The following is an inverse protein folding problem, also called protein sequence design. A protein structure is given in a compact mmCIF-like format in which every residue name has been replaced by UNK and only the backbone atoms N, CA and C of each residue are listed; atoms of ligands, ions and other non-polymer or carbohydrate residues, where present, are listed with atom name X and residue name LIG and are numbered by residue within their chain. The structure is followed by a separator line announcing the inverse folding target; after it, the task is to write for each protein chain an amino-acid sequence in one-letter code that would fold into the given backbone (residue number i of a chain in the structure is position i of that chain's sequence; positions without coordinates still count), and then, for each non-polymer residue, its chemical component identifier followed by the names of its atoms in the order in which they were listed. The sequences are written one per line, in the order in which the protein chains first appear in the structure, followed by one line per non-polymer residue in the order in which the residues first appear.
data_IF_692295530415
#
_entry.id   IF_692295530415
#
_cell.length_a   1.000
_cell.length_b   1.000
_cell.length_c   1.000
_cell.angle_alpha   90.00
_cell.angle_beta   90.00
_cell.angle_gamma   90.00
#
_symmetry.space_group_name_H-M   'P 1'
#
loop_
_entity.id
_entity.type
_entity.pdbx_description
1 polymer ?
#
# COMPACT_ATOMS: atom_id res chain seq x y z
N UNK A 1 15.55 8.16 -29.95
CA UNK A 1 14.39 7.56 -28.82
C UNK A 1 14.86 6.17 -29.14
N UNK A 2 15.13 5.54 -27.78
CA UNK A 2 15.26 3.82 -28.20
C UNK A 2 14.08 3.43 -28.02
N UNK A 3 14.11 1.70 -29.01
CA UNK A 3 12.91 1.42 -29.41
C UNK A 3 11.78 1.01 -27.97
N UNK A 4 12.52 0.48 -26.90
CA UNK A 4 12.20 0.09 -25.54
C UNK A 4 11.15 1.18 -25.08
N UNK A 5 12.00 2.20 -25.13
CA UNK A 5 11.07 3.45 -24.25
C UNK A 5 9.65 4.06 -25.09
N UNK A 6 9.84 4.08 -26.25
CA UNK A 6 8.52 4.06 -27.01
C UNK A 6 7.56 3.08 -27.46
N UNK A 7 7.80 1.97 -26.91
CA UNK A 7 6.83 0.87 -26.14
C UNK A 7 6.66 0.94 -25.03
N UNK A 8 7.22 1.24 -24.18
CA UNK A 8 6.37 1.53 -22.98
C UNK A 8 5.43 2.93 -22.71
N UNK A 9 5.69 3.39 -23.57
CA UNK A 9 5.01 4.96 -23.60
C UNK A 9 3.88 4.78 -24.23
N UNK A 10 3.97 3.42 -25.06
CA UNK A 10 2.51 3.55 -26.07
C UNK A 10 1.53 2.90 -25.30
N UNK A 11 2.09 2.20 -23.80
CA UNK A 11 1.07 1.55 -23.21
C UNK A 11 -0.17 2.55 -22.33
N UNK A 12 0.43 3.67 -21.59
CA UNK A 12 -0.37 4.51 -21.24
C UNK A 12 -0.84 4.15 -19.83
N UNK A 13 -1.62 4.32 -19.17
CA UNK A 13 -2.11 3.95 -17.84
C UNK A 13 -3.17 2.59 -18.15
N UNK A 14 -3.08 2.09 -19.24
CA UNK A 14 -3.92 0.71 -18.92
C UNK A 14 -2.83 -0.58 -18.64
N UNK A 15 -3.56 -1.89 -18.22
CA UNK A 15 -4.11 -1.89 -16.79
C UNK A 15 -3.34 -1.82 -15.91
N UNK A 16 -2.98 -1.20 -14.86
CA UNK A 16 -1.74 -1.13 -14.41
C UNK A 16 -2.23 -1.93 -12.71
N UNK A 17 -3.28 -1.62 -12.76
CA UNK A 17 -4.01 -1.61 -11.18
C UNK A 17 -4.93 -3.23 -11.52
N UNK A 18 -5.36 -4.00 -10.73
CA UNK A 18 -6.05 -5.42 -10.23
C UNK A 18 -6.41 -6.81 -10.38
N UNK A 19 -5.77 -7.60 -10.96
CA UNK A 19 -5.60 -8.59 -11.25
C UNK A 19 -3.96 -9.08 -12.05
N UNK A 20 -3.40 -10.13 -11.54
CA UNK A 20 -2.47 -10.69 -12.32
C UNK A 20 -2.77 -10.63 -13.75
N UNK A 21 -4.04 -11.09 -14.36
CA UNK A 21 -4.89 -11.70 -15.20
C UNK A 21 -4.97 -10.52 -16.56
N UNK A 22 -4.90 -8.76 -15.79
CA UNK A 22 -4.67 -7.71 -16.41
C UNK A 22 -2.92 -7.50 -16.83
N UNK A 23 -2.17 -7.89 -16.12
CA UNK A 23 -1.11 -7.48 -16.62
C UNK A 23 -0.35 -8.14 -17.65
N UNK A 24 0.04 -6.41 -19.06
CA UNK A 24 0.89 -6.82 -19.71
C UNK A 24 2.04 -8.31 -19.75
N UNK A 25 1.68 -8.91 -20.98
CA UNK A 25 2.67 -9.84 -21.03
C UNK A 25 3.97 -9.39 -21.87
N UNK A 26 4.71 -8.52 -21.54
CA UNK A 26 5.99 -7.99 -21.96
C UNK A 26 7.11 -9.16 -22.48
N UNK A 27 6.93 -10.39 -22.07
CA UNK A 27 7.97 -10.70 -22.94
C UNK A 27 7.21 -11.69 -24.18
N UNK A 28 6.21 -11.48 -24.53
CA UNK A 28 5.69 -11.69 -25.44
C UNK A 28 5.42 -10.05 -26.67
N UNK A 29 5.82 -9.28 -25.63
CA UNK A 29 6.16 -7.90 -26.57
C UNK A 29 7.25 -7.86 -27.14
N UNK A 30 8.06 -8.53 -26.50
CA UNK A 30 9.76 -9.02 -26.99
C UNK A 30 10.50 -8.02 -26.27
N UNK A 31 10.21 -7.81 -25.13
CA UNK A 31 11.29 -7.26 -23.91
C UNK A 31 12.27 -8.78 -23.30
N UNK A 32 13.91 -8.38 -23.71
CA UNK A 32 14.46 -9.46 -23.16
C UNK A 32 15.77 -8.81 -22.11
N UNK A 33 15.96 -9.74 -21.76
CA UNK A 33 17.04 -9.12 -20.49
C UNK A 33 18.09 -8.40 -21.53
N UNK A 34 17.99 -8.09 -22.70
CA UNK A 34 19.32 -7.28 -23.09
C UNK A 34 18.42 -5.59 -23.04
N UNK A 35 17.17 -5.89 -22.43
CA UNK A 35 16.94 -4.49 -22.44
C UNK A 35 17.16 -4.13 -21.36
N UNK A 36 16.94 -4.82 -19.57
CA UNK A 36 17.42 -4.70 -18.74
C UNK A 36 18.15 -3.46 -18.35
N UNK A 37 19.09 -2.71 -18.48
CA UNK A 37 19.43 -1.51 -17.89
C UNK A 37 18.52 -0.35 -18.87
N UNK A 38 18.24 -0.73 -19.80
CA UNK A 38 17.46 0.58 -20.26
C UNK A 38 15.90 0.66 -18.89
N UNK A 39 15.22 -0.61 -19.09
CA UNK A 39 14.22 -0.62 -18.24
C UNK A 39 14.69 -0.18 -16.94
N UNK A 40 15.77 -0.14 -16.46
CA UNK A 40 16.31 0.42 -15.18
C UNK A 40 16.45 2.16 -14.99
N UNK A 41 16.97 2.05 -16.67
CA UNK A 41 16.53 3.55 -16.11
C UNK A 41 15.21 4.02 -16.29
N UNK A 42 14.39 3.89 -17.55
CA UNK A 42 12.98 3.72 -17.23
C UNK A 42 12.26 3.89 -16.02
N UNK A 43 12.58 2.95 -15.25
CA UNK A 43 11.97 2.77 -13.80
C UNK A 43 12.33 3.54 -12.99
N UNK A 44 13.63 4.19 -13.00
CA UNK A 44 14.14 5.08 -11.70
C UNK A 44 14.02 6.46 -12.52
N UNK A 45 13.51 7.28 -13.92
CA UNK A 45 13.60 7.97 -14.02
C UNK A 45 12.73 9.41 -13.24
N UNK A 46 12.84 9.88 -12.10
CA UNK A 46 12.52 11.05 -11.90
C UNK A 46 11.72 11.86 -12.37
N UNK A 47 12.14 12.15 -13.35
CA UNK A 47 11.82 13.79 -14.06
C UNK A 47 10.28 12.55 -15.25
N UNK A 48 10.24 11.50 -14.88
CA UNK A 48 9.28 10.90 -15.66
C UNK A 48 8.20 10.83 -14.89
N UNK A 49 8.02 10.83 -13.75
CA UNK A 49 7.51 11.30 -11.97
C UNK A 49 6.41 12.13 -11.68
N UNK A 50 7.35 13.62 -12.58
CA UNK A 50 6.66 14.84 -11.55
C UNK A 50 5.36 14.65 -12.44
N UNK A 51 4.27 15.22 -11.40
CA UNK A 51 2.76 15.67 -12.14
C UNK A 51 2.63 16.79 -12.86
N UNK A 52 3.88 17.29 -13.48
CA UNK A 52 3.70 17.94 -15.10
C UNK A 52 3.66 16.76 -16.23
N UNK A 53 3.62 16.27 -16.12
CA UNK A 53 3.90 15.37 -17.41
C UNK A 53 2.16 14.98 -18.07
N UNK A 54 1.89 15.80 -19.03
CA UNK A 54 0.63 16.11 -19.40
C UNK A 54 0.37 14.42 -20.51
N UNK A 55 1.76 14.02 -20.93
CA UNK A 55 1.53 12.65 -21.60
C UNK A 55 1.32 11.88 -20.41
N UNK A 56 0.20 10.54 -20.60
CA UNK A 56 -0.45 9.46 -19.63
C UNK A 56 0.60 8.52 -19.92
N UNK A 57 1.02 8.20 -21.32
CA UNK A 57 2.18 7.55 -21.51
C UNK A 57 3.81 7.75 -20.88
N UNK A 58 3.66 8.80 -20.88
CA UNK A 58 5.91 9.14 -20.46
C UNK A 58 5.10 8.76 -18.49
N UNK A 59 3.87 9.72 -17.98
CA UNK A 59 3.82 9.13 -16.47
C UNK A 59 3.96 7.49 -16.04
N UNK A 60 3.35 6.69 -16.89
CA UNK A 60 3.29 5.37 -16.48
C UNK A 60 4.23 4.26 -17.00
N UNK A 61 5.45 4.96 -17.76
CA UNK A 61 6.64 4.39 -18.45
C UNK A 61 7.28 3.75 -17.22
N UNK A 62 7.43 4.13 -16.17
CA UNK A 62 8.10 3.80 -15.06
C UNK A 62 7.46 2.52 -14.64
N UNK A 63 6.23 2.71 -14.13
CA UNK A 63 5.39 1.74 -13.84
C UNK A 63 6.02 0.22 -14.81
N UNK A 64 5.47 0.55 -15.96
CA UNK A 64 5.52 -0.43 -16.83
C UNK A 64 7.31 -1.31 -16.98
N UNK A 65 8.32 -0.57 -16.72
CA UNK A 65 9.61 -0.80 -17.23
C UNK A 65 10.13 -1.89 -15.73
N UNK A 66 9.33 -1.48 -14.11
CA UNK A 66 8.86 -2.21 -13.10
C UNK A 66 8.28 -3.84 -13.51
N UNK A 67 7.56 -3.41 -13.74
CA UNK A 67 6.74 -4.67 -14.00
C UNK A 67 7.14 -5.88 -14.84
N UNK A 68 8.17 -5.11 -16.55
CA UNK A 68 8.91 -5.70 -17.15
C UNK A 68 10.23 -6.48 -16.76
N UNK A 69 10.60 -6.02 -15.60
CA UNK A 69 11.89 -6.02 -14.98
C UNK A 69 11.90 -7.54 -14.08
N UNK A 70 9.99 -7.52 -13.33
CA UNK A 70 9.66 -8.40 -12.89
C UNK A 70 9.28 -9.58 -13.38
N UNK A 71 8.64 -9.37 -14.83
CA UNK A 71 8.80 -10.77 -15.97
C UNK A 71 10.03 -11.16 -16.41
N UNK A 72 10.97 -10.67 -16.48
CA UNK A 72 12.24 -10.66 -16.73
C UNK A 72 13.71 -11.30 -15.71
N UNK A 73 12.34 -11.74 -14.57
CA UNK A 73 13.21 -11.77 -12.94
C UNK A 73 14.53 -10.85 -13.21
N UNK A 74 14.96 -9.92 -13.47
CA UNK A 74 16.09 -8.98 -13.50
C UNK A 74 16.19 -8.72 -12.06
N UNK A 75 17.27 -9.26 -11.14
CA UNK A 75 18.04 -9.00 -9.83
C UNK A 75 18.95 -7.73 -10.29
N UNK A 76 19.30 -7.22 -10.89
CA UNK A 76 19.95 -5.87 -11.10
C UNK A 76 19.42 -4.77 -10.38
N UNK A 77 18.15 -4.83 -10.69
CA UNK A 77 17.11 -3.39 -10.29
C UNK A 77 17.31 -3.60 -8.54
N UNK A 78 17.20 -4.83 -7.68
CA UNK A 78 16.66 -4.97 -6.62
C UNK A 78 16.98 -3.74 -5.37
N UNK A 79 17.94 -3.68 -5.49
CA UNK A 79 19.09 -2.45 -4.50
C UNK A 79 18.14 -0.65 -4.85
N UNK A 80 18.32 -0.96 -6.39
CA UNK A 80 17.64 0.56 -6.82
C UNK A 80 16.26 0.40 -6.59
N UNK A 81 15.69 -0.52 -6.54
CA UNK A 81 14.07 -0.15 -6.27
C UNK A 81 14.00 -0.14 -4.93
N UNK A 82 14.31 -0.75 -4.55
CA UNK A 82 14.46 -0.59 -2.50
C UNK A 82 14.65 0.70 -2.24
N UNK A 83 15.57 1.60 -2.68
CA UNK A 83 16.11 2.89 -2.60
C UNK A 83 14.72 3.82 -2.73
N UNK A 84 14.33 3.75 -4.13
CA UNK A 84 12.78 3.85 -4.48
C UNK A 84 11.55 4.18 -3.36
N UNK A 85 11.47 3.69 -2.16
CA UNK A 85 11.31 3.88 -0.53
C UNK A 85 11.84 5.30 -0.07
N UNK A 86 13.05 5.71 -0.31
CA UNK A 86 13.54 6.81 0.37
C UNK A 86 13.19 8.52 -0.04
N UNK A 87 12.19 8.11 -1.44
CA UNK A 87 11.93 9.25 -2.42
C UNK A 87 9.96 9.47 -1.74
N UNK A 88 9.76 10.66 -1.42
CA UNK A 88 8.93 11.16 -0.68
C UNK A 88 7.71 11.23 -1.32
N UNK A 89 7.40 11.12 -2.66
CA UNK A 89 6.60 11.56 -3.78
C UNK A 89 6.51 9.53 -4.41
N UNK A 90 7.07 8.70 -4.12
CA UNK A 90 6.90 7.46 -3.93
C UNK A 90 5.73 6.90 -3.25
N UNK A 91 5.30 7.58 -1.98
CA UNK A 91 4.94 7.13 -0.53
C UNK A 91 3.41 7.40 -0.99
N UNK A 92 2.85 8.19 -2.06
CA UNK A 92 1.81 8.66 -2.63
C UNK A 92 1.20 8.02 -3.77
N UNK A 93 2.18 7.21 -4.44
CA UNK A 93 1.92 6.91 -6.01
C UNK A 93 1.62 5.64 -5.86
N UNK A 94 -0.07 4.99 -5.82
CA UNK A 94 -0.35 4.03 -5.74
C UNK A 94 -0.20 2.55 -6.89
N UNK A 95 0.23 3.07 -8.06
CA UNK A 95 0.40 2.83 -9.45
C UNK A 95 2.12 2.57 -9.29
N UNK A 96 3.10 3.00 -8.61
CA UNK A 96 4.32 2.60 -8.66
C UNK A 96 4.57 1.90 -7.59
N UNK A 97 3.96 2.07 -6.86
CA UNK A 97 4.17 1.22 -5.64
C UNK A 97 3.13 -0.25 -5.85
N UNK A 98 2.40 -0.12 -6.69
CA UNK A 98 1.64 -1.41 -6.70
C UNK A 98 2.69 -2.31 -8.29
N UNK A 99 3.57 -1.65 -9.03
CA UNK A 99 4.29 -2.18 -9.87
C UNK A 99 5.55 -2.13 -9.46
N UNK A 100 6.24 -1.63 -8.21
CA UNK A 100 7.46 -2.49 -6.97
C UNK A 100 6.97 -3.90 -6.56
N UNK A 101 5.98 -3.72 -6.06
CA UNK A 101 4.93 -4.88 -5.30
C UNK A 101 4.78 -6.36 -5.99
N UNK A 102 4.40 -5.95 -7.47
CA UNK A 102 4.46 -7.04 -8.48
C UNK A 102 6.59 -7.16 -8.99
N UNK A 103 6.93 -6.59 -9.24
CA UNK A 103 8.54 -6.63 -9.26
C UNK A 103 9.03 -7.21 -7.95
N UNK A 104 8.74 -6.78 -7.10
CA UNK A 104 9.06 -7.65 -5.82
C UNK A 104 8.83 -9.14 -5.40
N UNK A 105 7.38 -9.54 -5.80
CA UNK A 105 6.76 -10.81 -5.95
C UNK A 105 7.46 -11.57 -6.82
N UNK A 106 7.73 -10.87 -7.81
CA UNK A 106 8.28 -11.82 -8.99
C UNK A 106 9.67 -12.34 -8.39
N UNK A 107 10.59 -11.45 -8.18
CA UNK A 107 12.41 -11.81 -7.56
C UNK A 107 12.17 -12.31 -6.27
N UNK A 108 10.81 -12.91 -5.47
CA UNK A 108 11.12 -13.10 -4.15
C UNK A 108 11.87 -14.54 -3.84
N UNK A 109 11.66 -15.26 -4.95
CA UNK A 109 12.22 -16.67 -4.73
C UNK A 109 13.83 -16.24 -4.70
N UNK A 110 14.51 -15.57 -5.21
CA UNK A 110 16.11 -15.58 -5.65
C UNK A 110 16.60 -14.17 -4.36
N UNK A 111 15.80 -13.30 -3.69
CA UNK A 111 15.41 -12.27 -2.49
C UNK A 111 14.48 -12.42 -1.45
N UNK A 112 14.43 -13.73 -0.92
CA UNK A 112 13.62 -13.95 -0.02
C UNK A 112 14.30 -13.34 1.25
N UNK A 113 15.33 -13.47 1.94
CA UNK A 113 15.72 -13.61 3.02
C UNK A 113 16.52 -11.76 2.90
N UNK A 114 16.47 -11.11 2.32
CA UNK A 114 16.27 -9.64 1.72
C UNK A 114 15.27 -9.20 2.04
N UNK A 115 13.90 -9.62 1.13
CA UNK A 115 12.85 -9.09 1.81
C UNK A 115 11.98 -9.54 2.78
N UNK A 116 12.11 -10.93 3.50
CA UNK A 116 11.71 -11.03 5.00
C UNK A 116 12.40 -10.20 5.87
N UNK A 117 13.66 -9.49 5.76
CA UNK A 117 14.70 -9.21 6.94
C UNK A 117 14.20 -7.56 6.71
N UNK A 118 13.73 -6.80 5.24
CA UNK A 118 13.00 -5.90 5.36
C UNK A 118 11.55 -5.45 5.84
N UNK A 119 11.15 -6.77 6.05
CA UNK A 119 9.32 -6.81 6.53
C UNK A 119 9.29 -6.86 8.40
N UNK A 120 10.74 -7.66 8.77
CA UNK A 120 10.56 -7.33 10.24
C UNK A 120 11.58 -6.09 10.70
N UNK A 121 12.31 -5.36 9.84
CA UNK A 121 13.26 -4.59 10.42
C UNK A 121 12.07 -3.59 10.79
N UNK A 122 12.19 -2.89 12.09
CA UNK A 122 11.33 -1.99 12.44
C UNK A 122 11.33 -0.53 12.40
N UNK A 123 12.83 -0.28 11.38
CA UNK A 123 13.86 1.13 10.99
C UNK A 123 12.62 1.24 9.77
N UNK A 124 12.85 0.29 9.04
CA UNK A 124 11.46 0.52 8.26
C UNK A 124 10.53 1.65 8.19
N UNK A 125 10.11 2.27 7.15
CA UNK A 125 8.75 2.71 7.20
C UNK A 125 7.55 1.65 7.06
N UNK A 126 6.46 2.18 7.60
CA UNK A 126 5.44 1.15 8.03
C UNK A 126 4.81 1.07 6.83
N UNK A 127 4.61 1.88 5.68
CA UNK A 127 4.20 1.69 4.38
C UNK A 127 4.54 0.90 3.36
N UNK A 128 5.96 0.93 3.63
CA UNK A 128 6.85 -0.03 2.92
C UNK A 128 7.23 -1.14 3.22
N UNK A 129 6.97 -1.38 4.44
CA UNK A 129 6.58 -3.05 5.34
C UNK A 129 5.66 -3.42 5.17
N UNK A 130 4.48 -2.94 4.98
CA UNK A 130 3.08 -3.42 4.64
C UNK A 130 3.34 -3.39 2.78
N UNK A 131 3.98 -3.22 2.15
CA UNK A 131 4.27 -3.12 0.38
C UNK A 131 5.50 -4.81 0.00
N UNK A 132 6.13 -4.83 1.32
CA UNK A 132 6.56 -5.87 1.24
C UNK A 132 6.12 -7.36 1.02
N UNK A 133 5.22 -6.81 2.86
CA UNK A 133 4.51 -8.37 3.33
C UNK A 133 2.88 -8.26 2.27
N UNK A 134 2.87 -7.50 1.33
CA UNK A 134 1.66 -7.96 0.10
C UNK A 134 2.91 -8.67 -1.04
N UNK A 135 3.64 -7.99 -1.23
CA UNK A 135 4.64 -8.73 -2.54
C UNK A 135 4.99 -10.39 -1.79
N UNK A 136 5.21 -10.84 -0.45
CA UNK A 136 5.46 -11.78 -0.31
C UNK A 136 4.46 -12.58 -0.72
N UNK A 137 2.85 -11.90 -0.17
CA UNK A 137 1.93 -12.62 -0.30
C UNK A 137 1.64 -13.19 -1.41
N UNK A 138 1.54 -12.17 -2.26
CA UNK A 138 1.61 -12.54 -3.65
C UNK A 138 2.92 -13.25 -4.72
N UNK A 139 3.91 -13.54 -4.13
CA UNK A 139 4.88 -14.32 -4.37
C UNK A 139 4.53 -15.94 -3.79
N UNK A 140 3.77 -16.12 -3.00
CA UNK A 140 3.29 -17.40 -2.08
C UNK A 140 2.12 -17.93 -3.23
N UNK A 141 1.02 -16.87 -3.17
CA UNK A 141 -0.06 -17.12 -4.37
C UNK A 141 0.40 -17.90 -5.47
N UNK A 142 1.46 -17.11 -6.07
CA UNK A 142 1.68 -17.74 -7.64
C UNK A 142 2.89 -18.69 -7.19
N UNK A 143 3.04 -19.32 -6.20
CA UNK A 143 4.26 -20.29 -5.98
C UNK A 143 5.88 -20.06 -6.59
N UNK A 144 6.32 -18.76 -6.39
CA UNK A 144 7.26 -17.92 -6.48
C UNK A 144 7.96 -18.60 -5.28
N UNK A 145 7.78 -18.65 -4.47
CA UNK A 145 8.08 -19.39 -2.75
C UNK A 145 7.47 -19.79 -2.09
N UNK A 146 7.34 -20.52 -0.70
CA UNK A 146 7.06 -21.48 -0.15
C UNK A 146 6.31 -20.88 1.30
N UNK A 147 5.27 -21.45 1.60
CA UNK A 147 4.63 -20.65 3.20
C UNK A 147 5.59 -20.68 4.19
N UNK A 148 6.93 -21.66 3.92
CA UNK A 148 7.35 -21.84 5.70
C UNK A 148 8.13 -20.80 6.16
N UNK A 149 8.60 -20.26 4.96
CA UNK A 149 9.52 -19.16 5.63
C UNK A 149 8.70 -18.09 6.04
N UNK A 150 8.17 -17.37 4.84
CA UNK A 150 6.91 -16.99 5.31
C UNK A 150 5.60 -16.75 6.63
N UNK A 151 5.62 -17.90 6.74
CA UNK A 151 4.98 -18.54 7.81
C UNK A 151 5.67 -17.77 8.97
N UNK A 152 7.10 -18.39 9.05
CA UNK A 152 8.18 -18.21 9.97
C UNK A 152 7.72 -16.56 10.05
N UNK A 153 8.36 -15.54 9.34
CA UNK A 153 8.28 -14.69 9.85
C UNK A 153 7.33 -13.74 9.99
N UNK A 154 6.11 -14.16 9.41
CA UNK A 154 4.33 -13.35 10.14
C UNK A 154 4.66 -13.72 11.67
N UNK A 155 5.21 -14.94 12.13
CA UNK A 155 5.31 -15.74 13.34
C UNK A 155 5.91 -14.69 14.18
N UNK A 156 7.17 -14.22 13.49
CA UNK A 156 8.12 -13.39 14.41
C UNK A 156 7.35 -12.57 14.62
N UNK A 157 7.30 -11.86 13.49
CA UNK A 157 6.62 -10.10 13.56
C UNK A 157 5.52 -10.11 15.20
N UNK A 158 4.90 -11.42 14.92
CA UNK A 158 3.09 -11.14 16.01
C UNK A 158 4.26 -11.55 17.40
N UNK A 159 5.43 -12.02 17.23
CA UNK A 159 5.92 -12.08 18.66
C UNK A 159 6.55 -11.58 19.48
N UNK A 160 6.93 -10.27 18.42
CA UNK A 160 7.68 -9.29 18.64
C UNK A 160 6.89 -8.43 19.70
N UNK A 161 7.32 -7.78 20.79
CA UNK A 161 6.34 -7.24 21.23
C UNK A 161 6.69 -5.26 21.27
N UNK A 162 7.73 -5.24 20.47
CA UNK A 162 8.02 -4.03 20.30
C UNK A 162 7.05 -3.14 18.94
N UNK A 163 6.30 -4.64 18.56
CA UNK A 163 5.27 -4.09 17.00
C UNK A 163 3.73 -3.71 17.35
N UNK A 164 4.26 -2.59 17.50
CA UNK A 164 2.79 -1.68 18.02
C UNK A 164 1.81 -0.98 16.75
N UNK A 165 2.40 -1.64 15.48
CA UNK A 165 1.30 -0.66 14.45
C UNK A 165 0.23 -1.57 14.15
N UNK A 166 -0.80 -1.20 14.09
CA UNK A 166 -2.60 -1.79 14.36
C UNK A 166 -2.74 -2.16 12.78
N UNK A 167 -2.28 -1.52 11.39
CA UNK A 167 -2.47 -1.66 10.33
C UNK A 167 -1.79 -3.11 10.16
N UNK A 168 -0.45 -3.25 9.96
CA UNK A 168 0.89 -4.13 9.53
C UNK A 168 0.07 -5.27 10.78
N UNK A 169 0.19 -5.22 11.99
CA UNK A 169 -0.96 -6.35 12.99
C UNK A 169 -1.38 -7.06 12.02
N UNK A 170 -2.96 -6.25 11.53
CA UNK A 170 -3.92 -6.51 11.16
C UNK A 170 -3.88 -7.07 9.50
N UNK A 171 -2.47 -6.85 9.14
CA UNK A 171 -2.37 -7.09 7.67
C UNK A 171 -1.81 -8.69 8.08
N UNK A 172 -1.08 -9.06 8.95
CA UNK A 172 0.02 -10.05 9.66
C UNK A 172 -1.41 -11.13 9.51
N UNK A 173 -2.09 -10.59 10.39
CA UNK A 173 -2.80 -11.76 11.67
C UNK A 173 -3.69 -12.20 10.00
N UNK A 174 -3.88 -11.54 9.00
CA UNK A 174 -5.05 -11.77 7.87
C UNK A 174 -4.23 -12.65 6.68
N UNK A 175 -2.84 -12.81 6.16
CA UNK A 175 -2.04 -13.77 6.12
C UNK A 175 -2.09 -14.59 6.94
N UNK A 176 -1.53 -14.56 8.15
CA UNK A 176 -1.69 -15.50 8.67
C UNK A 176 -3.03 -16.62 8.89
N UNK A 177 -3.82 -16.01 9.36
CA UNK A 177 -5.40 -17.06 9.44
C UNK A 177 -5.44 -17.22 8.15
N UNK A 178 -5.44 -16.69 6.60
CA UNK A 178 -5.80 -17.43 4.96
C UNK A 178 -5.02 -18.05 4.73
N UNK A 179 -3.50 -18.28 4.93
CA UNK A 179 -2.94 -19.77 4.72
C UNK A 179 -2.51 -20.18 5.42
N UNK A 180 -3.07 -20.20 7.04
CA UNK A 180 -2.74 -21.14 7.99
C UNK A 180 -3.81 -21.79 8.61
N UNK A 181 -4.96 -21.07 8.65
CA UNK A 181 -6.78 -21.41 9.20
C UNK A 181 -6.13 -21.54 10.71
N UNK A 182 -6.80 -22.15 11.42
CA UNK A 182 -6.54 -21.96 13.01
C UNK A 182 -5.22 -22.22 13.87
N UNK A 183 -3.75 -23.20 13.13
CA UNK A 183 -3.10 -23.65 13.40
C UNK A 183 -1.93 -22.19 13.92
N UNK A 184 -2.31 -21.40 14.31
CA UNK A 184 -1.59 -20.21 15.13
C UNK A 184 -3.08 -19.27 16.16
N UNK A 185 -3.96 -19.92 15.87
CA UNK A 185 -5.51 -19.14 16.58
C UNK A 185 -4.89 -18.40 17.83
N UNK A 186 -3.87 -19.30 19.06
CA UNK A 186 -3.90 -18.83 20.04
C UNK A 186 -3.26 -17.26 20.02
N UNK A 187 -1.94 -17.33 19.19
CA UNK A 187 -1.22 -16.64 19.07
C UNK A 187 -2.37 -15.36 18.31
N UNK A 188 -2.65 -15.21 17.36
CA UNK A 188 -3.76 -14.50 17.06
C UNK A 188 -4.70 -13.50 17.89
N UNK A 189 -5.08 -14.55 18.77
CA UNK A 189 -5.89 -14.47 19.88
C UNK A 189 -5.08 -13.50 20.72
N UNK A 190 -3.77 -13.90 21.19
CA UNK A 190 -3.09 -13.19 22.16
C UNK A 190 -2.72 -11.59 21.26
N UNK A 191 -2.40 -11.72 20.52
CA UNK A 191 -2.17 -10.26 19.45
C UNK A 191 -3.39 -9.17 19.71
N UNK A 192 -4.48 -9.93 19.56
CA UNK A 192 -5.58 -8.79 20.04
C UNK A 192 -5.97 -8.70 21.42
N UNK A 193 -5.06 -9.10 22.50
CA UNK A 193 -5.58 -8.59 23.26
C UNK A 193 -4.37 -7.63 23.87
N UNK A 194 -2.95 -8.06 23.46
CA UNK A 194 -1.57 -7.06 24.27
C UNK A 194 -1.55 -6.08 22.65
N UNK A 195 -1.56 -6.31 21.81
CA UNK A 195 -1.57 -5.07 20.71
C UNK A 195 -2.55 -4.56 19.61
N UNK A 196 -2.06 -3.23 19.36
CA UNK A 196 -3.64 -2.39 18.32
C UNK A 196 -3.41 -3.36 17.48
N UNK A 197 -4.92 -3.77 16.87
CA UNK A 197 -5.13 -4.30 15.60
C UNK A 197 -6.23 -3.60 14.76
N UNK A 198 -5.91 -2.94 13.28
CA UNK A 198 -6.96 -2.36 12.79
C UNK A 198 -7.81 -3.40 12.23
N UNK A 199 -9.48 -3.51 13.24
CA UNK A 199 -10.35 -3.84 12.85
C UNK A 199 -11.58 -3.53 11.90
N UNK A 200 -11.21 -2.74 11.13
CA UNK A 200 -11.51 -2.48 9.80
C UNK A 200 -10.68 -3.31 8.67
N UNK A 201 -9.61 -3.20 8.97
CA UNK A 201 -9.01 -4.43 8.08
C UNK A 201 -9.06 -5.83 8.32
N UNK A 202 -8.80 -6.08 9.76
CA UNK A 202 -8.80 -7.37 9.74
C UNK A 202 -10.37 -8.18 10.28
N UNK A 203 -11.20 -7.19 10.90
CA UNK A 203 -12.55 -7.27 11.51
C UNK A 203 -11.80 -7.81 12.75
N UNK A 204 -12.77 -8.12 13.87
CA UNK A 204 -12.27 -8.32 15.52
C UNK A 204 -12.11 -9.64 15.36
N UNK A 205 -11.67 -9.76 17.02
CA UNK A 205 -11.90 -11.58 17.15
C UNK A 205 -12.74 -12.43 17.05
N UNK A 206 -13.77 -12.02 17.38
CA UNK A 206 -15.20 -12.89 17.00
C UNK A 206 -15.14 -13.20 15.63
N UNK A 207 -15.08 -11.58 14.56
CA UNK A 207 -15.19 -11.99 12.96
C UNK A 207 -13.98 -12.84 12.64
N UNK A 208 -12.63 -13.07 13.07
CA UNK A 208 -11.94 -13.75 12.83
C UNK A 208 -12.46 -15.29 13.01
N UNK A 209 -12.79 -15.81 14.61
CA UNK A 209 -13.53 -16.75 14.92
C UNK A 209 -14.15 -17.28 14.11
N UNK A 210 -15.02 -16.28 13.38
CA UNK A 210 -16.31 -17.25 12.92
C UNK A 210 -16.08 -17.55 11.75
N UNK A 211 -15.02 -16.80 11.39
CA UNK A 211 -14.60 -16.93 9.55
C UNK A 211 -13.50 -18.42 9.69
N UNK A 212 -12.84 -18.43 10.46
CA UNK A 212 -11.90 -19.79 11.20
C UNK A 212 -13.05 -21.02 11.60
N UNK A 213 -14.17 -20.69 11.39
CA UNK A 213 -15.31 -21.82 11.95
C UNK A 213 -15.12 -22.05 13.47
N UNK A 214 -14.65 -21.57 14.94
CA UNK A 214 -14.54 -21.57 16.14
C UNK A 214 -15.92 -21.21 16.52
N UNK A 215 -16.53 -20.14 16.14
CA UNK A 215 -17.40 -19.52 16.54
C UNK A 215 -18.48 -19.50 15.95
N UNK A 216 -19.62 -19.55 15.95
CA UNK A 216 -21.26 -20.02 15.40
C UNK A 216 -21.78 -18.77 14.75
N UNK A 217 -21.37 -17.37 15.95
CA UNK A 217 -22.17 -16.48 15.99
C UNK A 217 -21.71 -15.54 16.91
N UNK A 218 -21.69 -14.02 16.72
CA UNK A 218 -21.04 -12.52 17.36
C UNK A 218 -21.90 -12.52 18.68
N UNK A 219 -21.28 -12.66 19.90
CA UNK A 219 -21.77 -12.42 20.98
C UNK A 219 -21.99 -10.64 21.34
N UNK A 220 -20.92 -9.73 20.44
CA UNK A 220 -21.10 -8.43 20.84
C UNK A 220 -21.35 -7.88 19.45
N UNK A 221 -22.08 -6.73 19.60
CA UNK A 221 -22.44 -5.45 18.40
C UNK A 221 -20.87 -5.44 17.32
N UNK A 222 -21.48 -5.69 16.31
CA UNK A 222 -20.32 -5.19 15.62
C UNK A 222 -19.98 -3.62 15.65
N UNK A 223 -19.00 -3.03 15.78
CA UNK A 223 -18.42 -2.08 15.36
C UNK A 223 -19.26 -1.02 14.24
N UNK A 224 -19.85 -0.28 14.52
CA UNK A 224 -20.41 0.61 13.59
C UNK A 224 -19.74 1.84 12.92
N UNK A 225 -18.87 2.11 12.04
CA UNK A 225 -18.17 3.31 11.50
C UNK A 225 -18.67 4.54 11.94
N UNK A 226 -20.18 4.81 11.61
CA UNK A 226 -20.66 5.72 12.01
C UNK A 226 -20.94 5.96 13.58
N UNK A 227 -20.78 4.93 14.46
CA UNK A 227 -20.66 5.31 15.74
C UNK A 227 -19.54 5.40 16.35
N UNK A 228 -18.18 5.10 16.03
CA UNK A 228 -16.85 5.91 15.98
C UNK A 228 -16.94 7.95 15.32
N UNK A 229 -17.76 7.91 14.26
CA UNK A 229 -17.73 9.20 14.01
C UNK A 229 -18.49 10.06 15.28
N UNK A 230 -19.63 9.34 15.65
CA UNK A 230 -20.56 9.99 16.64
C UNK A 230 -19.55 9.92 18.05
N UNK A 231 -18.97 9.41 18.38
CA UNK A 231 -18.25 9.87 20.16
C UNK A 231 -17.66 11.40 20.08
N UNK A 232 -16.99 12.08 18.44
CA UNK A 232 -16.64 13.10 18.70
C UNK A 232 -17.71 14.28 18.91
N UNK A 233 -18.01 14.99 19.55
CA UNK A 233 -18.37 15.92 19.78
C UNK A 233 -20.24 16.36 19.57
N UNK A 234 -20.85 15.82 20.26
CA UNK A 234 -22.04 16.63 20.47
C UNK A 234 -22.49 17.51 20.76
N UNK A 235 -21.57 18.55 21.12
CA UNK A 235 -21.15 19.71 20.96
C UNK A 235 -21.97 20.61 19.65
N UNK A 236 -23.12 21.07 19.66
CA UNK A 236 -22.95 22.02 18.14
C UNK A 236 -21.66 22.86 17.90
N UNK A 237 -21.05 23.12 17.20
CA UNK A 237 -19.93 24.04 16.33
C UNK A 237 -20.86 25.04 17.42
N UNK A 238 -21.20 25.92 18.12
CA UNK A 238 -21.23 27.61 17.80
C UNK A 238 -20.05 28.33 17.75
N UNK A 239 -20.72 28.74 16.65
CA UNK A 239 -20.32 29.89 15.53
C UNK A 239 -19.74 31.05 16.27
N UNK A 240 -19.49 31.69 17.29
CA UNK A 240 -18.72 32.82 18.00
C UNK A 240 -18.84 34.06 17.16
N UNK A 241 -18.49 33.79 16.04
CA UNK A 241 -18.55 35.16 14.86
C UNK A 241 -19.85 35.52 15.01
N UNK A 242 -19.71 37.09 15.16
CA UNK A 242 -20.87 37.76 15.04
C UNK A 242 -21.48 37.57 13.20
N UNK A 243 -22.68 37.19 13.33
CA UNK A 243 -22.78 37.19 11.61
C UNK A 243 -22.89 38.55 11.33
N UNK A 244 -22.39 38.95 10.02
CA UNK A 244 -22.61 40.65 9.94
C UNK A 244 -23.16 40.62 8.68
N UNK A 245 -24.64 41.45 8.51
CA UNK A 245 -25.17 41.42 7.62
C UNK A 245 -24.70 41.97 6.23
N UNK A 246 -24.99 41.46 5.16
CA UNK A 246 -24.06 41.97 3.90
C UNK A 246 -24.49 43.85 3.73
N UNK A 247 -25.15 44.37 4.74
CA UNK A 247 -25.62 46.03 4.56
C UNK A 247 -25.43 46.39 6.04
N UNK A 248 -24.10 45.91 6.86
CA UNK A 248 -23.80 45.78 8.29
C UNK A 248 -22.68 47.67 7.89
N UNK A 249 -22.22 47.89 8.57
CA UNK A 249 -21.05 48.61 8.58
C UNK A 249 -19.73 47.17 8.46
N UNK A 250 -19.06 47.77 7.43
CA UNK A 250 -17.60 46.63 7.95
C UNK A 250 -16.80 47.31 9.30
N UNK A 251 -16.67 45.90 9.54
CA UNK A 251 -15.93 45.45 10.73
C UNK A 251 -14.36 45.74 10.45
N UNK A 252 -13.75 45.88 9.37
CA UNK A 252 -12.79 46.50 8.77
C UNK A 252 -12.50 48.10 9.70
N UNK A 253 -13.77 48.75 9.77
CA UNK A 253 -13.86 49.95 10.56
C UNK A 253 -13.72 51.02 8.94
N UNK A 254 -13.73 50.95 7.71
CA UNK A 254 -13.49 51.41 6.43
C UNK A 254 -14.62 52.63 6.69
N UNK A 255 -15.98 52.51 7.58
CA UNK A 255 -17.12 53.14 7.01
C UNK A 255 -18.29 52.55 5.94
N UNK A 256 -17.65 51.83 5.27
CA UNK A 256 -18.56 51.30 3.88
C UNK A 256 -19.43 50.35 4.43
N UNK A 257 -20.02 49.48 3.80
CA UNK A 257 -21.02 48.36 3.90
C UNK A 257 -20.25 47.57 3.52
N UNK A 258 -21.00 46.51 4.46
CA UNK A 258 -19.63 44.83 4.72
C UNK A 258 -19.58 44.08 2.74
N UNK A 259 -20.72 44.15 1.86
CA UNK A 259 -20.97 43.91 0.80
C UNK A 259 -20.14 44.78 -0.07
N UNK A 260 -19.49 45.47 0.22
CA UNK A 260 -18.64 46.86 -0.82
C UNK A 260 -17.28 46.94 -0.59
N UNK A 261 -16.62 46.45 0.22
CA UNK A 261 -15.48 46.08 1.49
C UNK A 261 -14.85 44.70 1.62
N UNK A 262 -15.73 44.38 2.68
CA UNK A 262 -14.53 42.85 2.81
C UNK A 262 -15.30 41.49 2.60
N UNK A 263 -16.53 41.23 1.63
CA UNK A 263 -17.55 40.63 1.42
C UNK A 263 -17.28 39.58 -0.06
#
# INVERSE_FOLDING_TARGET
MNDTFTQLKKLGKEPLMRTESLTKDYIQMGFTLNDVNELIVIALDDDLYYYNCKDEGLLFAPCHALMALGQLKSLEAFNDVLLQFKKEYVEEDDYYRSAMSYYFSKIANDKLNELLNFYLDSSNMLYDRMLILESLEKAYEHEVITLEPFEQAMLEYLNNDDELDDGLNAMTICNLKNYTHHKHIKLIRETFYTKPVDTFFAGDLEDIEIELGLRKQRETPRLNIFDMFNVQDKQPHVNDRPKIGRNDPCPCGSGNKYKKCCL
#
